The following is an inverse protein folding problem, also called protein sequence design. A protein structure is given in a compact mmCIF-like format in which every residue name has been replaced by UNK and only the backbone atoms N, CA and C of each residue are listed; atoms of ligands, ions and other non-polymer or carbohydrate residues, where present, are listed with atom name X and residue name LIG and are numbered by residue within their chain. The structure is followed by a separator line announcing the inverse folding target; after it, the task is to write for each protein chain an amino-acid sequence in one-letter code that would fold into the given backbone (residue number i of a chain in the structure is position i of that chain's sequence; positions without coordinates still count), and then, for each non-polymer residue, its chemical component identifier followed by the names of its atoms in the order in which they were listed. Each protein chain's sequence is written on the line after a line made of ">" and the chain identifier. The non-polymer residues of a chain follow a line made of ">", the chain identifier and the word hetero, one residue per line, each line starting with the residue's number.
data_IF_691577210620
#
_entry.id   IF_691577210620
#
_cell.length_a   1.000
_cell.length_b   1.000
_cell.length_c   1.000
_cell.angle_alpha   90.00
_cell.angle_beta   90.00
_cell.angle_gamma   90.00
#
_symmetry.space_group_name_H-M   'P 1'
#
loop_
_entity.id
_entity.type
_entity.pdbx_description
1 polymer ?
#
# COMPACT_ATOMS: atom_id res chain seq x y z
N UNK A 1 -1.89 18.25 -15.01
CA UNK A 1 -1.13 16.95 -15.75
C UNK A 1 -1.60 15.78 -16.09
N UNK A 2 -2.10 15.20 -16.96
CA UNK A 2 -2.99 14.12 -16.84
C UNK A 2 -1.79 12.41 -17.07
N UNK A 3 -0.69 12.91 -16.89
CA UNK A 3 0.39 11.85 -16.58
C UNK A 3 1.15 12.18 -15.64
N UNK A 4 1.83 11.10 -14.92
CA UNK A 4 2.25 11.09 -13.93
C UNK A 4 3.57 10.18 -14.00
N UNK A 5 5.12 10.34 -14.83
CA UNK A 5 6.08 9.78 -14.82
C UNK A 5 6.74 8.98 -13.71
N UNK A 6 7.30 7.94 -14.11
CA UNK A 6 8.22 7.16 -12.98
C UNK A 6 8.95 7.82 -12.26
N UNK A 7 9.45 8.85 -13.04
CA UNK A 7 11.06 10.29 -12.70
C UNK A 7 10.70 10.76 -12.75
N UNK A 8 9.17 11.67 -12.46
CA UNK A 8 8.98 13.05 -12.74
C UNK A 8 8.64 13.15 -11.05
N UNK A 9 8.79 12.59 -10.33
CA UNK A 9 8.41 13.17 -8.89
C UNK A 9 9.05 12.08 -7.71
N UNK A 10 9.90 12.60 -6.88
CA UNK A 10 10.98 12.09 -6.07
C UNK A 10 9.68 11.12 -4.74
N UNK A 11 9.80 10.05 -4.96
CA UNK A 11 8.48 9.00 -3.26
C UNK A 11 9.09 10.06 -2.40
N UNK A 12 7.79 10.08 -1.57
CA UNK A 12 7.84 10.61 -0.18
C UNK A 12 8.60 9.23 0.62
N UNK A 13 9.37 9.20 1.54
CA UNK A 13 9.69 8.64 2.27
C UNK A 13 8.99 9.08 3.71
N UNK A 14 8.89 7.43 3.82
CA UNK A 14 7.29 7.48 5.17
C UNK A 14 8.09 7.16 6.21
N UNK A 15 9.52 5.70 5.87
CA UNK A 15 10.26 5.57 7.02
C UNK A 15 11.69 4.95 6.58
N UNK A 16 12.16 4.25 7.18
CA UNK A 16 13.56 3.40 6.37
C UNK A 16 13.15 2.19 5.55
N UNK A 17 13.15 2.36 4.77
CA UNK A 17 13.19 0.93 3.99
C UNK A 17 11.21 0.83 3.52
N UNK A 18 10.66 2.11 3.46
CA UNK A 18 9.64 2.31 2.65
C UNK A 18 9.28 4.19 2.22
N UNK A 19 8.81 4.16 0.91
CA UNK A 19 9.11 5.06 0.09
C UNK A 19 7.20 4.86 -0.65
N UNK A 20 6.56 6.35 -0.90
CA UNK A 20 5.03 6.26 -2.00
C UNK A 20 5.43 7.16 -2.44
N UNK A 21 4.43 6.69 -3.57
CA UNK A 21 4.45 8.17 -4.42
C UNK A 21 2.75 7.84 -4.63
N UNK A 22 2.48 9.07 -4.56
CA UNK A 22 0.48 9.39 -4.41
C UNK A 22 -0.10 10.26 -5.76
N UNK A 23 -0.89 9.82 -6.34
CA UNK A 23 -1.67 10.32 -7.28
C UNK A 23 -2.82 10.07 -7.20
N UNK A 24 -3.75 11.47 -7.45
CA UNK A 24 -4.71 11.71 -6.80
C UNK A 24 -6.07 12.43 -8.20
N UNK A 25 -6.95 11.50 -8.19
CA UNK A 25 -8.20 13.23 -8.32
C UNK A 25 -9.09 13.57 -7.40
N UNK A 26 -10.52 13.91 -7.51
CA UNK A 26 -11.48 14.03 -6.30
C UNK A 26 -11.67 13.27 -5.74
N UNK A 27 -12.01 12.22 -6.06
CA UNK A 27 -12.00 10.95 -5.80
C UNK A 27 -11.63 9.75 -5.22
N UNK A 28 -10.55 9.64 -6.24
CA UNK A 28 -9.71 8.35 -6.16
C UNK A 28 -8.58 8.43 -6.34
N UNK A 29 -7.35 7.80 -6.00
CA UNK A 29 -6.28 7.49 -4.96
C UNK A 29 -5.69 6.53 -5.55
N UNK A 30 -4.39 6.80 -6.51
CA UNK A 30 -3.10 5.76 -6.07
C UNK A 30 -2.48 6.00 -5.59
N UNK A 31 -1.47 5.10 -4.88
CA UNK A 31 -0.27 4.82 -4.48
C UNK A 31 0.11 3.82 -4.48
N UNK A 32 1.89 4.26 -4.81
CA UNK A 32 2.54 3.11 -5.08
C UNK A 32 3.46 2.96 -3.99
N UNK A 33 3.30 2.03 -3.00
CA UNK A 33 4.55 1.71 -2.39
C UNK A 33 5.27 0.83 -2.34
N UNK A 34 6.84 1.24 -1.86
CA UNK A 34 8.03 0.38 -1.91
C UNK A 34 8.42 0.17 -0.91
N UNK A 35 8.58 -0.99 -0.31
CA UNK A 35 9.06 -1.93 0.77
C UNK A 35 10.81 -2.29 0.70
N UNK A 36 11.55 -1.80 1.08
CA UNK A 36 13.06 -2.16 0.25
C UNK A 36 13.75 -2.75 1.52
N UNK A 37 13.15 -2.83 2.72
CA UNK A 37 13.89 -3.27 4.05
C UNK A 37 13.52 -4.75 4.52
N UNK A 38 12.73 -5.75 3.85
CA UNK A 38 11.80 -6.88 3.84
C UNK A 38 12.83 -8.22 4.27
N UNK A 39 13.15 -8.87 4.78
CA UNK A 39 11.49 -9.11 5.36
C UNK A 39 11.57 -8.61 6.67
N UNK A 40 10.04 -8.17 6.80
CA UNK A 40 9.60 -8.10 8.29
C UNK A 40 9.80 -9.44 9.12
N UNK A 41 10.25 -8.52 10.50
CA UNK A 41 10.17 -9.84 11.32
C UNK A 41 8.78 -9.93 12.00
N UNK A 42 7.80 -9.02 12.02
CA UNK A 42 6.79 -9.44 12.41
C UNK A 42 5.72 -8.39 11.51
N UNK A 43 4.31 -8.43 12.05
CA UNK A 43 3.44 -7.52 10.75
C UNK A 43 3.42 -6.06 11.41
N UNK A 44 3.42 -5.11 10.69
CA UNK A 44 2.86 -3.74 11.01
C UNK A 44 1.58 -4.05 11.95
N UNK A 45 1.46 -2.91 12.69
CA UNK A 45 -0.09 -2.84 14.12
C UNK A 45 -0.85 -3.07 13.00
N UNK A 46 -2.35 -3.80 13.10
CA UNK A 46 -3.24 -3.47 12.52
C UNK A 46 -4.13 -2.12 12.71
N UNK A 47 -4.51 -1.59 11.34
CA UNK A 47 -5.06 -0.13 11.43
C UNK A 47 -6.17 -0.15 10.65
N UNK A 48 -7.12 0.60 10.54
CA UNK A 48 -8.16 0.41 9.77
C UNK A 48 -8.81 2.01 9.23
N UNK A 49 -9.49 2.19 8.50
CA UNK A 49 -9.54 3.41 7.33
C UNK A 49 -11.03 3.01 7.08
N UNK A 50 -11.92 3.98 7.20
CA UNK A 50 -13.44 4.41 6.23
C UNK A 50 -13.57 4.55 4.74
N UNK A 51 -11.92 4.31 4.27
CA UNK A 51 -11.73 4.82 2.46
C UNK A 51 -11.75 2.53 1.97
N UNK A 52 -12.70 2.89 1.19
CA UNK A 52 -12.41 1.43 0.09
C UNK A 52 -10.83 1.50 -0.20
N UNK A 53 -10.06 -0.03 -0.26
CA UNK A 53 -8.67 -0.18 -0.72
C UNK A 53 -8.98 -1.34 -1.47
N UNK A 54 -8.04 -1.40 -2.82
CA UNK A 54 -8.26 -2.49 -3.66
C UNK A 54 -6.75 -2.42 -4.38
N UNK A 55 -5.90 -3.45 -3.74
CA UNK A 55 -4.13 -3.51 -3.87
C UNK A 55 -3.66 -4.75 -4.72
N UNK A 56 -2.88 -3.93 -5.57
CA UNK A 56 -2.32 -5.01 -6.90
C UNK A 56 -0.97 -5.42 -6.25
N UNK A 57 -0.44 -6.60 -6.04
CA UNK A 57 0.82 -6.70 -5.75
C UNK A 57 1.84 -7.33 -7.00
N UNK A 58 2.77 -5.70 -7.25
CA UNK A 58 3.47 -5.68 -8.61
C UNK A 58 4.66 -6.55 -8.46
N UNK A 59 5.51 -6.75 -6.79
CA UNK A 59 6.71 -7.47 -6.60
C UNK A 59 7.00 -7.56 -5.38
N UNK A 60 7.29 -8.73 -5.39
CA UNK A 60 7.63 -9.49 -3.92
C UNK A 60 6.66 -10.12 -3.04
N UNK A 61 6.90 -10.61 -2.10
CA UNK A 61 5.38 -11.73 -1.89
C UNK A 61 5.57 -10.94 0.18
N UNK A 62 4.24 -10.95 0.38
CA UNK A 62 3.57 -10.69 1.71
C UNK A 62 2.68 -11.85 2.31
N UNK A 63 2.63 -11.22 3.85
CA UNK A 63 1.36 -12.06 4.28
C UNK A 63 0.18 -10.99 4.29
N UNK A 64 -0.93 -10.88 4.11
CA UNK A 64 -1.71 -10.01 4.37
C UNK A 64 -2.63 -10.34 5.33
N UNK A 65 -2.92 -9.77 6.55
CA UNK A 65 -3.56 -9.80 7.42
C UNK A 65 -5.17 -9.12 7.67
N UNK A 66 -5.75 -10.02 7.18
CA UNK A 66 -7.12 -9.05 7.01
C UNK A 66 -8.32 -9.87 7.93
N UNK A 67 -8.42 -8.59 8.60
CA UNK A 67 -9.32 -9.24 10.16
C UNK A 67 -8.71 -10.01 10.80
N UNK A 68 -9.24 -11.52 10.85
CA UNK A 68 -8.27 -12.73 11.27
C UNK A 68 -8.07 -13.57 10.21
N UNK A 69 -7.86 -13.08 9.20
CA UNK A 69 -7.67 -14.21 8.40
C UNK A 69 -6.08 -13.76 8.15
N UNK A 70 -5.27 -14.71 7.72
CA UNK A 70 -3.96 -14.56 6.80
C UNK A 70 -3.94 -15.43 5.76
N UNK A 71 -3.39 -14.23 4.70
CA UNK A 71 -3.35 -14.83 3.03
C UNK A 71 -2.37 -14.62 3.25
N UNK A 72 -1.17 -15.38 2.20
CA UNK A 72 0.16 -15.52 1.61
C UNK A 72 -0.02 -15.03 0.14
N UNK A 73 0.38 -13.50 -0.15
CA UNK A 73 0.20 -12.88 -1.93
C UNK A 73 1.44 -12.77 -2.36
N UNK A 74 1.03 -12.83 -3.44
CA UNK A 74 2.66 -13.33 -4.66
C UNK A 74 2.21 -12.07 -5.53
N UNK A 75 3.26 -11.60 -6.44
CA UNK A 75 3.35 -10.73 -7.40
C UNK A 75 2.00 -11.21 -8.50
N UNK A 76 0.97 -10.31 -9.39
CA UNK A 76 -0.48 -10.69 -9.76
C UNK A 76 -1.22 -10.87 -8.97
N UNK A 77 -1.24 -11.00 -7.60
CA UNK A 77 -2.31 -11.25 -6.84
C UNK A 77 -3.50 -9.91 -6.01
N UNK A 78 -4.27 -9.88 -6.31
CA UNK A 78 -4.99 -8.41 -5.82
C UNK A 78 -5.69 -8.57 -4.15
N UNK A 79 -5.46 -7.71 -3.65
CA UNK A 79 -6.86 -8.04 -2.15
C UNK A 79 -6.95 -6.49 -1.82
N UNK A 80 -8.48 -7.45 -1.55
CA UNK A 80 -9.64 -6.00 -1.14
C UNK A 80 -10.42 -5.89 0.24
N UNK A 81 -9.72 -4.14 0.53
CA UNK A 81 -10.01 -4.77 2.12
C UNK A 81 -11.50 -2.86 2.14
N UNK A 82 -12.33 -3.25 2.90
CA UNK A 82 -13.79 -3.01 2.44
C UNK A 82 -13.12 -1.83 3.35
N UNK A 83 -13.95 -0.84 3.52
CA UNK A 83 -14.10 0.19 4.82
C UNK A 83 -14.04 -0.27 6.03
N UNK A 84 -13.27 0.49 6.79
CA UNK A 84 -13.45 -0.11 8.48
C UNK A 84 -12.71 -1.49 8.97
N UNK A 85 -12.63 -2.28 7.86
CA UNK A 85 -11.61 -3.37 8.37
C UNK A 85 -10.22 -3.72 8.75
N UNK A 86 -9.96 -4.17 9.72
CA UNK A 86 -8.49 -4.01 10.31
C UNK A 86 -8.01 -5.36 9.32
N UNK A 87 -6.43 -4.48 9.10
CA UNK A 87 -5.67 -4.96 7.84
C UNK A 87 -4.55 -4.27 8.40
N UNK A 88 -3.71 -5.38 8.31
CA UNK A 88 -2.08 -5.38 8.14
C UNK A 88 -1.41 -5.96 7.19
N UNK A 89 -0.25 -5.88 6.97
CA UNK A 89 0.89 -6.64 6.20
C UNK A 89 2.10 -6.91 6.84
N UNK A 90 2.84 -7.86 6.31
CA UNK A 90 4.19 -8.52 6.38
C UNK A 90 4.80 -8.71 5.89
N UNK A 91 5.54 -7.83 5.11
CA UNK A 91 6.37 -8.22 3.47
C UNK A 91 7.37 -9.22 4.36
N UNK A 92 7.40 -10.27 3.16
CA UNK A 92 8.36 -11.69 3.75
C UNK A 92 9.80 -11.89 2.48
N UNK A 93 9.50 -10.69 1.83
CA UNK A 93 10.70 -10.92 1.03
C UNK A 93 11.55 -9.34 1.09
N UNK A 94 12.70 -9.11 0.27
CA UNK A 94 13.38 -8.37 -0.13
C UNK A 94 12.72 -6.58 0.08
N UNK A 95 12.13 -6.53 -1.49
CA UNK A 95 11.58 -5.51 -1.88
C UNK A 95 10.20 -6.22 -2.54
N UNK A 96 9.22 -5.34 -1.50
CA UNK A 96 7.62 -5.26 -1.89
C UNK A 96 7.00 -4.07 -2.57
N UNK A 97 6.79 -4.27 -3.97
CA UNK A 97 6.00 -3.37 -4.42
C UNK A 97 4.28 -3.13 -4.62
N UNK A 98 3.40 -2.31 -3.88
CA UNK A 98 2.20 -2.23 -3.35
C UNK A 98 2.04 -1.51 -4.25
N UNK A 99 0.66 -1.69 -5.10
CA UNK A 99 -0.26 -0.36 -5.63
C UNK A 99 -1.22 -0.41 -5.25
N UNK A 100 -2.04 0.43 -4.20
CA UNK A 100 -3.03 0.65 -3.48
C UNK A 100 -3.88 1.97 -4.30
N UNK A 101 -4.79 1.63 -4.35
CA UNK A 101 -6.13 1.93 -4.72
C UNK A 101 -7.19 2.64 -3.62
N UNK A 102 -7.49 3.88 -3.74
CA UNK A 102 -8.12 3.87 -2.46
C UNK A 102 -9.29 5.29 -2.45
N UNK A 103 -10.66 4.77 -2.51
CA UNK A 103 -11.59 5.63 -2.65
C UNK A 103 -12.66 6.03 -1.01
N UNK A 104 -12.76 6.82 -0.97
CA UNK A 104 -12.69 8.23 -1.46
C UNK A 104 -10.88 8.59 -1.29
N UNK A 105 -10.41 10.13 -1.55
CA UNK A 105 -9.05 10.61 -1.38
C UNK A 105 -8.85 10.32 0.10
N UNK A 106 -7.21 9.39 0.48
CA UNK A 106 -7.14 9.22 1.85
C UNK A 106 -6.44 11.23 2.19
N UNK A 107 -7.46 11.73 2.69
CA UNK A 107 -6.29 13.43 3.11
C UNK A 107 -5.42 13.03 4.32
N UNK A 108 -5.33 12.47 4.69
CA UNK A 108 -4.52 12.01 5.87
C UNK A 108 -3.01 12.17 4.98
N UNK A 109 -2.85 11.27 3.94
CA UNK A 109 -1.75 10.96 3.40
C UNK A 109 -1.57 12.33 2.46
N UNK A 110 -2.38 13.49 1.92
CA UNK A 110 -2.40 14.51 1.63
C UNK A 110 -1.60 15.65 2.50
N UNK A 111 -2.05 15.66 3.93
CA UNK A 111 -1.15 16.67 4.99
C UNK A 111 0.57 16.70 5.62
N UNK A 112 0.21 17.40 5.10
CA UNK A 112 2.21 17.75 5.84
C UNK A 112 2.30 18.46 7.09
#
# INVERSE_FOLDING_TARGET
>A
MPVSKENSVIPERVNEGFTRRITHLNNLMVVVCDFTNGPMLKPDPPHTHPHEQITYVAEGELFLYLNEEKHHLRPGDIFLVPGDMPHCIQTISGHVRLIDCFSPVREDFLKK
#
